data_IF_906370854093
#
_entry.id   IF_906370854093
#
_cell.length_a   1.000
_cell.length_b   1.000
_cell.length_c   1.000
_cell.angle_alpha   90.00
_cell.angle_beta   90.00
_cell.angle_gamma   90.00
#
_symmetry.space_group_name_H-M   'P 1'
#
loop_
_entity.id
_entity.type
_entity.pdbx_description
1 polymer ?
#
# COMPACT_ATOMS: atom_id res chain seq x y z
N UNK A 1 19.48 -76.43 -35.61
CA UNK A 1 17.63 -76.75 -35.95
C UNK A 1 17.44 -76.30 -34.49
N UNK A 2 16.20 -75.80 -33.87
CA UNK A 2 15.48 -76.11 -33.35
C UNK A 2 14.94 -74.40 -32.66
N UNK A 3 13.74 -74.11 -32.86
CA UNK A 3 12.37 -73.50 -32.56
C UNK A 3 12.72 -72.45 -30.98
N UNK A 4 12.19 -71.47 -31.54
CA UNK A 4 10.42 -70.62 -30.97
C UNK A 4 10.10 -71.07 -29.30
N UNK A 5 10.22 -69.39 -28.60
CA UNK A 5 8.87 -69.06 -28.31
C UNK A 5 8.97 -67.83 -27.37
N UNK A 6 8.24 -67.22 -27.85
CA UNK A 6 7.67 -65.95 -27.51
C UNK A 6 7.09 -65.92 -26.06
N UNK A 7 7.07 -65.04 -25.04
CA UNK A 7 5.60 -65.09 -23.77
C UNK A 7 5.78 -63.57 -23.67
N UNK A 8 4.67 -62.67 -24.11
CA UNK A 8 4.18 -61.50 -23.87
C UNK A 8 3.70 -61.56 -22.58
N UNK A 9 3.27 -60.86 -21.26
CA UNK A 9 2.44 -60.72 -20.41
C UNK A 9 1.97 -59.69 -20.20
N UNK A 10 0.79 -58.57 -21.13
CA UNK A 10 -0.46 -57.92 -20.86
C UNK A 10 -1.27 -58.22 -20.12
N UNK A 11 -0.80 -57.31 -19.08
CA UNK A 11 -2.02 -56.97 -17.89
C UNK A 11 -3.50 -56.48 -17.78
N UNK A 12 -4.14 -57.20 -18.55
CA UNK A 12 -5.98 -56.63 -18.49
C UNK A 12 -6.35 -57.10 -17.25
N UNK A 13 -7.35 -56.61 -16.36
CA UNK A 13 -8.05 -55.38 -16.73
C UNK A 13 -8.92 -55.82 -15.40
N UNK A 14 -9.96 -55.11 -15.13
CA UNK A 14 -11.71 -54.94 -14.56
C UNK A 14 -11.64 -54.98 -13.23
N UNK A 15 -12.86 -55.10 -12.40
CA UNK A 15 -14.09 -53.93 -12.42
C UNK A 15 -14.85 -54.54 -11.11
N UNK A 16 -15.19 -52.85 -10.89
CA UNK A 16 -16.61 -52.97 -10.15
C UNK A 16 -17.25 -54.58 -9.10
N UNK A 17 -17.94 -54.36 -8.04
CA UNK A 17 -19.22 -53.77 -7.79
C UNK A 17 -19.54 -54.19 -6.34
N UNK A 18 -21.00 -53.43 -5.86
CA UNK A 18 -21.83 -53.22 -4.27
C UNK A 18 -21.62 -54.24 -3.91
N UNK A 19 -22.40 -54.18 -2.29
CA UNK A 19 -22.86 -54.89 -1.70
C UNK A 19 -23.76 -53.45 -0.64
N UNK A 20 -25.21 -53.41 -0.27
CA UNK A 20 -25.92 -52.86 0.64
C UNK A 20 -26.19 -53.65 1.79
N UNK A 21 -26.30 -52.65 2.93
CA UNK A 21 -26.97 -53.12 4.30
C UNK A 21 -26.78 -52.12 4.96
N UNK A 22 -28.29 -51.62 5.78
CA UNK A 22 -27.97 -50.61 6.74
C UNK A 22 -28.64 -51.09 7.86
N UNK A 23 -28.38 -50.02 8.34
CA UNK A 23 -28.80 -50.19 10.61
C UNK A 23 -28.22 -48.82 10.91
N UNK A 24 -29.41 -47.69 11.41
CA UNK A 24 -29.06 -46.33 12.17
C UNK A 24 -29.65 -47.07 13.64
N UNK A 25 -29.26 -46.42 14.51
CA UNK A 25 -30.24 -45.02 15.11
C UNK A 25 -28.92 -44.17 15.51
N UNK A 26 -29.17 -43.28 15.67
CA UNK A 26 -29.66 -42.21 16.15
C UNK A 26 -28.68 -41.46 17.37
N UNK A 27 -27.79 -40.12 16.83
CA UNK A 27 -27.67 -39.25 17.85
C UNK A 27 -28.05 -37.72 16.70
N UNK A 28 -29.23 -37.12 17.71
CA UNK A 28 -29.64 -35.96 17.24
C UNK A 28 -29.06 -34.95 17.99
N UNK A 29 -28.33 -33.75 17.26
CA UNK A 29 -28.02 -33.11 17.32
C UNK A 29 -28.63 -31.88 16.27
N UNK A 30 -29.73 -31.28 16.36
CA UNK A 30 -30.80 -30.18 14.84
C UNK A 30 -29.33 -29.02 14.79
N UNK A 31 -29.35 -28.69 13.62
CA UNK A 31 -29.24 -27.45 13.19
C UNK A 31 -28.36 -26.06 13.55
N UNK A 32 -27.10 -25.90 12.67
CA UNK A 32 -27.36 -24.87 11.98
C UNK A 32 -26.54 -24.65 11.05
N UNK A 33 -26.85 -23.68 9.88
CA UNK A 33 -26.55 -23.41 8.52
C UNK A 33 -24.98 -23.61 8.73
N UNK A 34 -23.98 -24.13 7.91
CA UNK A 34 -22.72 -23.94 7.25
C UNK A 34 -22.31 -22.80 6.97
N UNK A 35 -22.89 -21.86 8.39
CA UNK A 35 -22.02 -20.63 7.40
C UNK A 35 -21.13 -20.38 8.60
N UNK A 36 -19.60 -20.66 7.83
CA UNK A 36 -18.05 -20.21 8.51
C UNK A 36 -18.56 -18.90 9.03
N UNK A 37 -18.20 -18.17 9.97
CA UNK A 37 -18.27 -17.27 10.08
C UNK A 37 -16.67 -16.70 9.52
N UNK A 38 -17.04 -15.79 8.43
CA UNK A 38 -16.11 -14.81 7.49
C UNK A 38 -15.02 -14.46 8.51
N UNK A 39 -14.08 -14.88 8.53
CA UNK A 39 -13.01 -13.91 8.91
C UNK A 39 -13.20 -12.41 9.18
N UNK A 40 -13.42 -12.02 9.99
CA UNK A 40 -13.29 -10.09 9.85
C UNK A 40 -12.78 -9.26 9.02
N UNK A 41 -13.46 -9.15 8.05
CA UNK A 41 -12.81 -8.18 7.03
C UNK A 41 -12.41 -7.18 7.76
N UNK A 42 -10.89 -6.65 8.07
CA UNK A 42 -9.93 -5.66 8.94
C UNK A 42 -10.47 -5.04 7.47
N UNK A 43 -11.29 -4.09 6.89
CA UNK A 43 -11.03 -3.17 6.03
C UNK A 43 -10.05 -2.14 6.33
N UNK A 44 -8.58 -2.47 6.32
CA UNK A 44 -7.77 -1.09 6.21
C UNK A 44 -8.59 -0.35 5.15
N UNK A 45 -8.29 0.83 5.36
CA UNK A 45 -9.01 1.53 4.86
C UNK A 45 -8.66 1.41 3.34
N UNK A 46 -9.89 1.41 2.76
CA UNK A 46 -9.56 0.55 1.38
C UNK A 46 -8.63 1.49 -0.02
N UNK A 47 -7.74 1.33 -0.02
CA UNK A 47 -7.16 1.92 -1.10
C UNK A 47 -5.41 2.28 -0.67
N UNK A 48 -4.76 2.51 0.58
CA UNK A 48 -3.61 2.12 0.98
C UNK A 48 -3.13 0.82 1.30
N UNK A 49 -1.71 0.88 0.91
CA UNK A 49 -1.10 -0.32 0.70
C UNK A 49 0.09 -0.53 2.18
N UNK A 50 -0.39 -2.08 2.98
CA UNK A 50 0.34 -2.70 3.68
C UNK A 50 1.69 -3.08 3.80
N UNK A 51 2.67 -2.92 4.98
CA UNK A 51 3.68 -3.11 4.77
C UNK A 51 3.92 -4.46 3.96
N UNK A 52 3.32 -5.54 3.68
CA UNK A 52 3.26 -6.51 3.38
C UNK A 52 3.91 -6.13 1.64
N UNK A 53 2.73 -5.44 1.21
CA UNK A 53 2.84 -4.89 -0.09
C UNK A 53 4.13 -4.62 -0.53
N UNK A 54 4.45 -3.46 0.69
CA UNK A 54 5.58 -2.74 0.15
C UNK A 54 7.00 -3.28 0.17
N UNK A 55 7.37 -4.58 0.91
CA UNK A 55 8.36 -5.12 0.90
C UNK A 55 7.96 -6.53 -0.32
N UNK A 56 6.75 -7.00 -0.90
CA UNK A 56 6.67 -7.30 -1.98
C UNK A 56 7.17 -6.56 -3.08
N UNK A 57 6.77 -4.96 -2.97
CA UNK A 57 7.17 -4.15 -4.37
C UNK A 57 8.90 -4.28 -4.12
N UNK A 58 9.27 -3.91 -3.30
CA UNK A 58 10.74 -3.89 -2.73
C UNK A 58 11.75 -5.36 -3.27
N UNK A 59 10.96 -6.19 -3.24
CA UNK A 59 12.02 -7.06 -3.86
C UNK A 59 11.91 -7.57 -5.19
N UNK A 60 10.62 -6.76 -5.79
CA UNK A 60 10.49 -7.08 -7.23
C UNK A 60 11.47 -6.43 -7.93
N UNK A 61 11.64 -4.90 -7.14
CA UNK A 61 12.18 -4.11 -8.05
C UNK A 61 13.75 -4.37 -7.52
N UNK A 62 14.36 -4.36 -7.15
CA UNK A 62 15.44 -4.75 -6.74
C UNK A 62 15.93 -6.03 -7.48
N UNK A 63 15.10 -7.31 -7.62
CA UNK A 63 15.23 -8.40 -8.60
C UNK A 63 15.26 -7.97 -10.27
N UNK A 64 14.85 -7.07 -10.43
CA UNK A 64 14.43 -5.73 -12.23
C UNK A 64 16.26 -5.77 -11.69
N UNK A 65 16.62 -4.65 -10.70
CA UNK A 65 17.55 -3.92 -10.76
C UNK A 65 18.41 -4.64 -11.07
N UNK A 66 18.63 -6.16 -10.63
CA UNK A 66 19.94 -7.05 -10.33
C UNK A 66 19.99 -7.59 -12.04
N UNK A 67 18.51 -7.54 -12.80
CA UNK A 67 18.52 -7.95 -14.03
C UNK A 67 19.23 -7.00 -14.90
N UNK A 68 18.46 -5.87 -14.87
CA UNK A 68 19.21 -4.82 -15.76
C UNK A 68 18.92 -2.98 -14.90
N UNK A 69 19.94 -2.46 -14.61
CA UNK A 69 20.07 -1.39 -14.02
C UNK A 69 19.49 -0.60 -14.85
N UNK A 70 20.40 -0.33 -15.84
CA UNK A 70 19.20 0.71 -16.59
C UNK A 70 17.99 0.87 -16.77
N UNK A 71 17.76 -0.59 -17.61
CA UNK A 71 16.14 -0.35 -18.15
C UNK A 71 15.22 -0.41 -16.64
N UNK A 72 15.62 -1.27 -15.20
CA UNK A 72 14.95 -0.85 -14.10
C UNK A 72 15.02 0.79 -13.38
N UNK A 73 15.75 1.25 -13.48
CA UNK A 73 16.00 2.96 -13.64
C UNK A 73 14.79 4.24 -14.52
N UNK A 74 15.20 3.60 -15.55
CA UNK A 74 14.18 3.85 -16.56
C UNK A 74 12.49 3.88 -16.06
N UNK A 75 12.45 2.32 -16.13
CA UNK A 75 10.69 1.95 -15.09
C UNK A 75 9.99 2.85 -14.26
N UNK A 76 11.30 2.56 -12.88
CA UNK A 76 11.17 3.40 -11.72
C UNK A 76 10.99 5.20 -12.05
N UNK A 77 11.28 5.54 -13.33
CA UNK A 77 10.86 7.12 -13.48
C UNK A 77 9.49 7.05 -13.73
N UNK A 78 9.54 6.36 -14.85
CA UNK A 78 7.95 6.33 -15.57
C UNK A 78 6.93 6.42 -14.60
N UNK A 79 7.04 5.96 -13.49
CA UNK A 79 5.80 6.10 -12.27
C UNK A 79 4.62 5.25 -12.65
N UNK A 80 5.17 4.33 -13.24
CA UNK A 80 3.53 3.43 -14.08
C UNK A 80 3.62 2.15 -13.23
N UNK A 81 2.74 1.04 -13.50
CA UNK A 81 2.88 -0.22 -13.07
C UNK A 81 3.53 -0.71 -14.18
N UNK A 82 4.59 -1.55 -13.42
CA UNK A 82 4.12 -2.43 -11.97
C UNK A 82 4.79 -1.90 -10.70
N UNK A 83 5.85 -1.11 -11.28
CA UNK A 83 6.76 0.06 -9.67
C UNK A 83 5.75 1.06 -9.07
N UNK A 84 4.72 0.85 -9.88
CA UNK A 84 3.93 2.35 -9.25
C UNK A 84 2.29 1.42 -8.86
N UNK A 85 2.11 1.36 -7.55
CA UNK A 85 0.88 0.26 -7.38
C UNK A 85 0.30 1.24 -5.67
N UNK A 86 -1.28 1.50 -6.34
CA UNK A 86 -1.47 2.59 -4.95
C UNK A 86 -0.58 3.51 -4.89
N UNK A 87 -0.51 3.84 -3.32
CA UNK A 87 0.07 4.68 -2.99
C UNK A 87 1.41 4.49 -2.39
N UNK A 88 1.87 3.20 -3.19
CA UNK A 88 3.37 2.77 -3.46
C UNK A 88 3.94 3.10 -4.58
N UNK A 89 5.04 4.01 -4.44
CA UNK A 89 6.31 3.84 -5.62
C UNK A 89 7.57 3.78 -5.11
N UNK A 90 9.08 3.12 -6.18
CA UNK A 90 9.78 2.83 -6.24
C UNK A 90 10.39 4.40 -6.45
N UNK A 91 11.36 4.47 -5.32
CA UNK A 91 13.13 5.87 -5.78
C UNK A 91 14.33 4.73 -5.47
N UNK A 92 15.27 5.03 -6.07
CA UNK A 92 16.66 4.59 -6.09
C UNK A 92 17.86 5.73 -5.99
N UNK A 93 18.74 4.92 -5.14
CA UNK A 93 19.48 6.20 -4.48
C UNK A 93 20.56 5.72 -4.73
N UNK A 94 22.13 6.31 -5.51
CA UNK A 94 23.38 6.10 -4.94
C UNK A 94 24.24 6.02 -3.83
N UNK A 95 24.08 5.28 -3.43
CA UNK A 95 24.48 4.97 -1.92
C UNK A 95 25.83 6.07 -1.54
N UNK A 96 26.74 6.03 -2.66
CA UNK A 96 28.07 6.43 -2.57
C UNK A 96 27.73 8.16 -3.06
N UNK A 97 27.53 8.36 -3.74
CA UNK A 97 27.32 9.72 -4.63
C UNK A 97 26.25 11.12 -3.80
N UNK A 98 25.15 9.83 -3.21
CA UNK A 98 23.95 10.85 -2.76
C UNK A 98 22.96 11.27 -3.62
N UNK A 99 22.76 10.83 -5.22
CA UNK A 99 22.49 10.85 -6.34
C UNK A 99 21.01 10.13 -6.40
N UNK A 100 20.08 11.40 -6.46
CA UNK A 100 18.92 10.55 -7.07
C UNK A 100 18.91 9.89 -8.05
N UNK A 101 18.22 8.39 -8.02
CA UNK A 101 18.86 7.81 -9.82
C UNK A 101 17.33 7.67 -10.53
N UNK A 102 16.64 7.61 -9.63
CA UNK A 102 14.99 7.30 -10.00
C UNK A 102 14.03 7.75 -9.00
N UNK A 103 13.07 8.10 -9.43
CA UNK A 103 11.99 8.61 -8.14
C UNK A 103 10.56 8.60 -8.98
N UNK A 104 9.72 7.42 -8.63
CA UNK A 104 8.62 7.18 -9.62
C UNK A 104 7.13 8.47 -8.81
N UNK A 105 7.63 8.99 -7.53
CA UNK A 105 6.61 9.99 -7.36
C UNK A 105 6.63 11.08 -7.30
N UNK A 106 7.93 11.27 -7.99
CA UNK A 106 8.44 12.63 -8.05
C UNK A 106 9.69 12.76 -9.43
N UNK A 107 9.53 12.93 -10.36
CA UNK A 107 10.54 11.55 -11.38
C UNK A 107 11.76 13.06 -11.21
N UNK A 108 11.03 14.76 -11.30
CA UNK A 108 11.84 16.00 -11.23
C UNK A 108 13.00 15.91 -10.12
N UNK A 109 12.89 14.81 -9.30
CA UNK A 109 14.09 14.58 -8.06
C UNK A 109 15.44 13.90 -8.53
N UNK A 110 15.38 13.53 -9.77
CA UNK A 110 16.51 12.62 -10.32
C UNK A 110 16.96 13.46 -10.83
N UNK A 111 18.92 12.97 -10.32
CA UNK A 111 19.82 13.68 -10.92
C UNK A 111 20.37 14.52 -9.53
N UNK A 112 19.65 15.06 -8.70
CA UNK A 112 19.15 15.57 -7.80
C UNK A 112 20.33 14.86 -6.31
N UNK A 113 21.40 16.03 -5.61
CA UNK A 113 21.25 15.42 -4.49
C UNK A 113 20.62 15.36 -3.27
N UNK A 114 20.59 13.82 -2.63
CA UNK A 114 19.93 13.24 -1.59
C UNK A 114 20.24 14.00 -0.46
N UNK A 115 21.55 14.40 -0.30
CA UNK A 115 21.76 15.08 1.10
C UNK A 115 21.30 16.07 1.83
N UNK A 116 21.03 17.12 0.78
CA UNK A 116 20.22 18.51 0.66
C UNK A 116 18.24 18.29 1.22
N UNK A 117 18.17 17.08 0.59
CA UNK A 117 16.85 16.78 1.08
C UNK A 117 16.43 16.98 2.68
N UNK A 118 15.27 17.58 2.74
CA UNK A 118 14.50 17.97 4.08
C UNK A 118 13.04 17.23 3.94
N UNK A 119 12.53 17.27 5.05
CA UNK A 119 11.04 16.85 5.24
C UNK A 119 10.29 18.35 5.67
N UNK A 120 9.30 18.09 5.63
CA UNK A 120 8.19 19.38 5.55
C UNK A 120 8.51 20.28 7.50
N UNK A 121 8.99 19.49 8.16
CA UNK A 121 9.23 19.61 9.28
C UNK A 121 10.69 19.95 9.66
N UNK A 122 11.62 19.82 8.47
CA UNK A 122 12.78 20.10 8.68
C UNK A 122 14.05 18.80 8.93
N UNK A 123 13.27 17.96 8.50
CA UNK A 123 14.51 16.93 8.92
C UNK A 123 15.23 16.02 7.52
N UNK A 124 16.63 16.03 8.20
CA UNK A 124 17.10 15.79 7.20
C UNK A 124 16.92 14.00 6.59
N UNK A 125 16.15 14.25 6.07
CA UNK A 125 15.82 12.98 5.08
C UNK A 125 16.81 12.07 3.93
N UNK A 126 17.46 12.97 3.51
CA UNK A 126 18.72 12.60 3.05
C UNK A 126 19.36 11.57 3.79
N UNK A 127 19.98 12.05 4.74
CA UNK A 127 21.06 12.00 5.60
C UNK A 127 20.63 10.33 6.53
N UNK A 128 19.31 10.05 7.10
CA UNK A 128 18.73 8.80 6.74
C UNK A 128 18.79 8.02 5.88
N UNK A 129 19.17 8.29 4.73
CA UNK A 129 19.03 7.04 3.93
C UNK A 129 20.80 6.98 3.44
N UNK A 130 21.53 7.55 3.45
CA UNK A 130 22.85 7.24 3.44
C UNK A 130 23.54 6.78 4.62
N UNK A 131 22.77 7.14 5.60
CA UNK A 131 23.82 5.90 6.42
C UNK A 131 22.89 5.13 7.12
N UNK A 132 22.55 4.37 5.99
CA UNK A 132 21.66 3.05 6.27
C UNK A 132 22.68 2.07 6.33
N UNK A 133 22.60 0.71 7.19
CA UNK A 133 23.46 -0.37 7.23
C UNK A 133 23.86 -1.47 5.83
N UNK A 134 24.24 -1.80 5.69
CA UNK A 134 24.52 -2.96 4.37
C UNK A 134 23.95 -4.15 4.62
N UNK A 135 23.45 -4.85 3.73
CA UNK A 135 22.81 -5.96 3.77
C UNK A 135 21.86 -6.34 4.37
N UNK A 136 20.71 -5.45 4.97
CA UNK A 136 19.85 -5.59 5.72
C UNK A 136 18.77 -4.60 4.99
N UNK A 137 17.40 -5.29 5.23
CA UNK A 137 16.21 -4.30 5.07
C UNK A 137 16.29 -3.21 6.15
N UNK A 138 15.89 -2.26 5.97
CA UNK A 138 15.81 -0.79 7.03
C UNK A 138 14.77 -0.30 6.61
N UNK A 139 14.39 1.08 7.02
CA UNK A 139 12.56 1.38 7.40
C UNK A 139 13.34 3.07 8.02
N UNK A 140 12.71 3.78 7.19
CA UNK A 140 12.65 5.29 7.23
C UNK A 140 11.45 5.99 6.86
N UNK A 141 10.81 6.55 8.10
CA UNK A 141 9.86 7.19 8.48
C UNK A 141 10.26 9.03 8.35
N UNK A 142 9.31 9.07 7.94
CA UNK A 142 9.71 11.09 7.25
C UNK A 142 7.86 11.65 6.79
N UNK A 143 8.40 12.93 6.76
CA UNK A 143 6.82 13.48 6.53
C UNK A 143 7.30 13.73 5.01
N UNK A 144 6.38 13.42 3.74
CA UNK A 144 6.42 13.80 2.81
C UNK A 144 5.07 14.07 1.77
N UNK A 145 5.06 14.72 0.70
CA UNK A 145 4.23 15.39 0.03
C UNK A 145 3.78 14.16 -0.85
N UNK A 146 2.85 13.75 -0.85
CA UNK A 146 1.30 12.49 -1.31
C UNK A 146 1.13 12.84 -2.77
N UNK A 147 1.86 11.98 -3.99
CA UNK A 147 1.88 12.94 -4.93
C UNK A 147 -0.37 12.69 -5.47
N UNK A 148 -0.67 11.75 -4.80
CA UNK A 148 -2.08 11.46 -5.60
C UNK A 148 -2.92 12.62 -4.08
N UNK A 149 -2.43 12.58 -3.09
CA UNK A 149 -3.40 13.80 -2.09
C UNK A 149 -3.29 15.06 -2.27
N UNK A 150 -1.77 15.15 -2.47
CA UNK A 150 -0.73 16.71 -2.40
C UNK A 150 -1.02 17.19 -1.45
N UNK A 151 -1.13 16.02 -0.05
CA UNK A 151 -0.86 16.92 1.20
C UNK A 151 0.30 16.50 1.85
N UNK A 152 0.98 16.55 3.10
CA UNK A 152 1.83 16.31 3.84
C UNK A 152 1.34 15.56 4.52
N UNK A 153 2.11 13.71 4.38
CA UNK A 153 1.32 12.87 5.35
C UNK A 153 3.02 11.92 5.72
N UNK A 154 2.66 11.26 6.73
CA UNK A 154 3.80 10.30 7.16
C UNK A 154 4.03 9.22 6.23
N UNK A 155 5.38 9.45 5.38
CA UNK A 155 5.53 7.95 4.53
C UNK A 155 6.51 7.29 5.08
N UNK A 156 6.39 5.43 5.46
CA UNK A 156 7.67 4.60 5.75
C UNK A 156 8.26 4.32 4.59
N UNK A 157 9.22 4.51 4.36
CA UNK A 157 10.22 3.44 3.31
C UNK A 157 10.79 2.39 3.85
N UNK A 158 10.27 1.14 3.23
CA UNK A 158 11.34 0.20 2.85
C UNK A 158 12.56 0.33 2.29
N UNK A 159 13.31 0.07 2.39
CA UNK A 159 14.95 0.43 1.96
C UNK A 159 15.37 -0.88 1.47
N UNK A 160 16.37 -1.15 0.65
CA UNK A 160 17.42 -2.40 0.32
C UNK A 160 18.74 -1.63 -0.63
N UNK A 161 19.63 -2.09 0.00
CA UNK A 161 21.03 -1.96 -0.64
C UNK A 161 21.23 -3.22 -1.52
N UNK A 162 21.18 -2.89 -2.67
CA UNK A 162 21.68 -3.47 -3.87
C UNK A 162 22.87 -3.28 -4.37
N UNK A 163 24.18 -3.54 -4.17
CA UNK A 163 25.42 -2.95 -4.52
C UNK A 163 25.88 -1.70 -4.19
N UNK A 164 26.17 -0.82 -4.92
CA UNK A 164 26.13 0.69 -4.54
C UNK A 164 24.56 1.29 -4.70
N UNK A 165 23.46 0.89 -4.84
CA UNK A 165 22.31 1.81 -5.29
C UNK A 165 21.50 1.29 -3.82
N UNK A 166 20.58 2.21 -3.37
CA UNK A 166 19.81 1.97 -2.72
C UNK A 166 18.25 1.87 -3.29
N UNK A 167 17.22 0.77 -3.44
CA UNK A 167 16.44 0.90 -3.56
C UNK A 167 15.33 0.97 -2.43
N UNK A 168 14.01 1.76 -2.81
CA UNK A 168 13.66 1.64 -1.79
C UNK A 168 11.65 2.04 -2.20
N UNK A 169 11.23 1.20 -1.32
CA UNK A 169 8.94 1.52 -1.64
C UNK A 169 8.90 2.25 -0.54
N UNK A 170 7.95 3.50 -0.38
CA UNK A 170 7.55 3.41 0.63
C UNK A 170 5.57 3.56 0.49
N UNK A 171 4.84 3.28 1.60
CA UNK A 171 3.87 3.65 1.60
C UNK A 171 3.49 5.00 2.71
N UNK A 172 2.23 5.35 2.14
CA UNK A 172 1.71 6.61 3.24
C UNK A 172 0.94 5.90 4.60
N UNK A 173 1.07 6.66 5.75
CA UNK A 173 0.57 6.20 6.97
C UNK A 173 -0.57 6.96 6.79
N UNK A 174 -2.01 6.48 7.16
CA UNK A 174 -3.22 7.41 7.44
C UNK A 174 -2.97 7.83 9.05
N UNK A 175 -2.93 9.01 9.42
CA UNK A 175 -3.03 9.66 10.09
C UNK A 175 -4.33 9.96 10.26
N UNK A 176 -5.22 9.32 11.59
CA UNK A 176 -6.59 9.49 11.70
C UNK A 176 -6.59 11.07 11.84
N UNK A 177 -7.14 12.12 11.40
CA UNK A 177 -7.07 13.25 12.07
C UNK A 177 -8.02 13.76 13.56
N UNK A 178 -7.82 12.35 14.74
CA UNK A 178 -8.31 12.85 15.60
C UNK A 178 -7.33 13.56 16.66
N UNK A 179 -6.48 14.91 15.99
CA UNK A 179 -6.16 15.74 16.64
C UNK A 179 -6.13 16.97 15.69
N UNK A 180 -6.99 17.14 15.00
CA UNK A 180 -7.40 18.90 14.23
C UNK A 180 -8.36 19.13 15.47
N UNK A 181 -8.42 19.57 16.45
CA UNK A 181 -8.73 20.54 16.95
C UNK A 181 -9.37 21.58 15.77
N UNK A 182 -10.46 20.91 15.81
CA UNK A 182 -11.27 22.13 14.81
C UNK A 182 -11.12 23.63 15.26
N UNK A 183 -10.30 24.23 14.75
CA UNK A 183 -10.38 25.77 14.25
C UNK A 183 -11.89 26.27 13.87
N UNK A 184 -12.90 26.90 14.67
CA UNK A 184 -13.94 27.54 14.21
C UNK A 184 -13.73 28.09 13.12
N UNK A 185 -13.25 28.11 11.73
CA UNK A 185 -13.49 28.85 11.12
C UNK A 185 -13.63 28.14 9.62
N UNK A 186 -14.75 28.38 8.63
CA UNK A 186 -15.13 27.93 7.18
C UNK A 186 -16.48 26.61 7.69
N UNK A 187 -17.55 27.31 8.03
CA UNK A 187 -18.28 26.33 8.11
C UNK A 187 -20.18 27.75 7.90
N UNK A 188 -19.58 28.12 7.37
CA UNK A 188 -20.93 28.71 6.40
C UNK A 188 -21.38 29.27 5.45
N UNK A 189 -21.67 28.28 4.60
CA UNK A 189 -22.76 28.62 3.61
C UNK A 189 -23.38 27.18 3.07
N UNK A 190 -25.05 27.81 3.26
CA UNK A 190 -26.07 26.94 2.76
C UNK A 190 -26.72 25.78 3.91
N UNK A 191 -27.74 26.71 4.50
CA UNK A 191 -29.19 26.11 4.71
C UNK A 191 -30.01 27.11 5.27
N UNK A 192 -30.53 27.92 4.63
CA UNK A 192 -32.07 28.57 5.19
C UNK A 192 -33.05 27.04 5.81
N UNK A 193 -33.42 27.32 6.97
CA UNK A 193 -34.20 26.52 7.10
C UNK A 193 -35.80 27.21 7.50
N UNK A 194 -36.66 26.73 6.68
CA UNK A 194 -38.01 27.24 6.50
C UNK A 194 -38.75 26.87 7.28
N UNK A 195 -39.56 28.05 8.03
CA UNK A 195 -40.39 28.01 9.23
C UNK A 195 -39.80 28.73 10.62
N UNK A 196 -40.10 29.71 10.24
CA UNK A 196 -40.29 30.37 11.88
C UNK A 196 -40.88 32.14 11.17
N UNK A 197 -41.76 32.30 10.45
CA UNK A 197 -42.17 33.44 10.95
C UNK A 197 -43.20 33.44 12.03
N UNK A 198 -42.68 33.82 13.15
CA UNK A 198 -43.97 34.65 13.98
C UNK A 198 -43.18 35.80 15.04
N UNK A 199 -44.01 36.68 15.25
CA UNK A 199 -43.92 37.54 16.12
C UNK A 199 -42.79 37.69 17.03
N UNK A 200 -42.06 39.22 17.00
CA UNK A 200 -42.00 39.75 18.37
C UNK A 200 -41.78 41.74 17.91
N UNK A 201 -42.30 42.00 18.35
CA UNK A 201 -43.02 43.33 18.16
C UNK A 201 -41.79 43.77 18.96
N UNK A 202 -41.63 45.36 19.00
CA UNK A 202 -40.89 47.06 19.05
C UNK A 202 -39.38 46.52 19.15
N UNK A 203 -38.76 47.52 19.24
CA UNK A 203 -39.00 49.08 19.34
C UNK A 203 -38.50 50.01 18.21
N UNK A 204 -38.74 51.17 18.07
CA UNK A 204 -38.02 52.35 17.06
C UNK A 204 -36.73 52.78 17.27
N UNK A 205 -35.85 52.72 16.27
CA UNK A 205 -34.67 53.05 16.63
C UNK A 205 -35.15 55.09 16.21
N UNK A 206 -34.37 55.53 17.27
CA UNK A 206 -34.48 57.08 16.44
C UNK A 206 -32.68 57.20 17.01
N UNK A 207 -31.92 57.65 16.09
CA UNK A 207 -30.73 57.99 15.85
C UNK A 207 -30.97 59.78 14.68
N UNK A 208 -30.60 60.72 15.82
CA UNK A 208 -30.43 61.60 14.66
C UNK A 208 -28.89 62.71 14.74
N UNK A 209 -28.25 62.28 14.08
CA UNK A 209 -26.62 63.33 14.31
C UNK A 209 -26.85 64.56 14.13
N UNK A 210 -26.08 65.82 14.61
CA UNK A 210 -24.85 66.48 14.32
C UNK A 210 -24.24 66.67 15.08
#
# INVERSE_FOLDING_TARGET
>A
MTRIATLTLRRTAAAAALTLGALLPAFAASSIDGIQPAAPLVVGEAGRADTASALHLLAAAAEAYRADPPRALTAFNDGLAPFQQADLYVFAIHARTGRMLANGGFPGLTGGDVAVLRDARGAAVGEAFLHLPKDAISQVSYHWRNPQTWRIETKRSQVLRVGDTLIAVGSYQSTPLAERKLHPALGQAAALPAGQASALRAHPVSWWGV
#
